data_IF_668948375246
#
_entry.id   IF_668948375246
#
_cell.length_a   1.000
_cell.length_b   1.000
_cell.length_c   1.000
_cell.angle_alpha   90.00
_cell.angle_beta   90.00
_cell.angle_gamma   90.00
#
_symmetry.space_group_name_H-M   'P 1'
#
loop_
_entity.id
_entity.type
_entity.pdbx_description
1 polymer ?
#
# COMPACT_ATOMS: atom_id res chain seq x y z
N UNK A 1 9.42 -12.39 9.85
CA UNK A 1 9.50 -12.99 8.10
C UNK A 1 8.26 -12.34 7.32
N UNK A 2 9.74 -11.74 6.21
CA UNK A 2 8.89 -10.55 4.96
C UNK A 2 8.33 -11.42 4.05
N UNK A 3 7.03 -11.43 3.87
CA UNK A 3 6.47 -12.86 2.98
C UNK A 3 5.96 -12.20 1.74
N UNK A 4 6.48 -12.80 0.90
CA UNK A 4 5.81 -12.20 -0.53
C UNK A 4 4.74 -12.79 -0.96
N UNK A 5 3.92 -12.07 -1.99
CA UNK A 5 2.66 -13.31 -2.30
C UNK A 5 3.41 -13.90 -3.33
N UNK A 6 2.52 -15.48 -3.76
CA UNK A 6 2.22 -15.70 -5.46
C UNK A 6 1.57 -14.09 -6.24
N UNK A 7 1.94 -13.92 -7.32
CA UNK A 7 1.44 -13.46 -8.48
C UNK A 7 -0.40 -13.38 -8.20
N UNK A 8 -1.09 -11.91 -7.89
CA UNK A 8 -2.15 -11.49 -7.98
C UNK A 8 -2.78 -11.78 -9.21
N UNK A 9 -3.67 -12.40 -9.98
CA UNK A 9 -4.06 -11.98 -11.22
C UNK A 9 -5.31 -10.84 -11.23
N UNK A 10 -5.23 -10.41 -12.21
CA UNK A 10 -6.14 -9.20 -12.69
C UNK A 10 -7.47 -10.02 -12.38
N UNK A 11 -7.65 -10.92 -12.96
CA UNK A 11 -8.79 -11.59 -13.20
C UNK A 11 -9.81 -11.74 -11.84
N UNK A 12 -9.02 -10.94 -11.09
CA UNK A 12 -9.81 -11.15 -9.44
C UNK A 12 -9.29 -10.11 -8.66
N UNK A 13 -9.41 -8.28 -9.51
CA UNK A 13 -8.71 -6.95 -9.60
C UNK A 13 -9.13 -6.33 -8.02
N UNK A 14 -9.86 -7.01 -7.27
CA UNK A 14 -9.73 -6.63 -5.64
C UNK A 14 -9.35 -8.16 -4.68
N UNK A 15 -8.83 -7.09 -3.81
CA UNK A 15 -8.10 -8.35 -2.80
C UNK A 15 -8.58 -7.22 -1.73
N UNK A 16 -9.44 -8.39 -0.96
CA UNK A 16 -9.91 -7.85 0.73
C UNK A 16 -9.14 -8.57 1.91
N UNK A 17 -8.94 -7.79 2.50
CA UNK A 17 -7.81 -8.14 3.56
C UNK A 17 -8.87 -7.67 4.89
N UNK A 18 -8.71 -8.29 5.99
CA UNK A 18 -9.53 -8.30 7.25
C UNK A 18 -8.30 -6.83 7.60
N UNK A 19 -9.53 -6.23 9.02
CA UNK A 19 -9.00 -5.25 9.75
C UNK A 19 -9.96 -5.04 11.10
N UNK A 20 -9.01 -4.53 11.80
CA UNK A 20 -9.88 -4.01 13.21
C UNK A 20 -10.81 -3.37 13.30
N UNK A 21 -12.12 -3.42 13.42
CA UNK A 21 -12.60 -1.67 14.11
C UNK A 21 -11.89 -0.36 14.39
N UNK A 22 -11.90 0.72 14.02
CA UNK A 22 -10.97 1.58 14.43
C UNK A 22 -9.42 1.70 13.96
N UNK A 23 -8.68 0.44 13.43
CA UNK A 23 -7.44 0.06 13.09
C UNK A 23 -7.36 1.52 12.00
N UNK A 24 -6.43 2.34 11.96
CA UNK A 24 -5.71 3.37 11.11
C UNK A 24 -5.08 3.19 10.15
N UNK A 25 -5.19 3.71 8.55
CA UNK A 25 -4.36 3.70 8.13
C UNK A 25 -3.31 4.47 7.62
N UNK A 26 -1.74 4.45 7.09
CA UNK A 26 -0.70 5.43 6.93
C UNK A 26 -0.39 4.69 5.87
N UNK A 27 0.48 5.87 4.55
CA UNK A 27 1.77 5.69 4.12
C UNK A 27 1.15 6.18 2.92
N UNK A 28 0.74 5.58 1.29
CA UNK A 28 0.26 6.12 0.26
C UNK A 28 0.66 6.77 -0.71
N UNK A 29 1.93 7.61 -0.04
CA UNK A 29 3.00 9.06 -0.39
C UNK A 29 2.72 10.24 -0.11
N UNK A 30 2.54 11.20 -0.57
CA UNK A 30 2.07 12.45 -0.36
C UNK A 30 0.45 13.06 -1.11
N UNK A 31 -0.47 13.39 -1.19
CA UNK A 31 -1.55 13.78 -1.74
C UNK A 31 -2.04 15.28 -0.82
N UNK A 32 -2.78 15.67 -1.63
CA UNK A 32 -3.25 17.07 -0.79
C UNK A 32 -4.22 16.86 0.21
N UNK A 33 -4.79 16.01 0.74
CA UNK A 33 -5.40 15.94 1.84
C UNK A 33 -4.70 15.45 3.17
N UNK A 34 -3.82 15.08 2.72
CA UNK A 34 -2.51 14.67 3.69
C UNK A 34 -2.75 16.28 4.43
N UNK A 35 -2.44 17.30 4.22
CA UNK A 35 -2.48 18.47 5.00
C UNK A 35 -3.95 18.99 6.29
N UNK A 36 -5.12 18.16 6.31
CA UNK A 36 -5.94 18.04 6.85
C UNK A 36 -6.29 16.81 7.72
N UNK A 37 -5.91 15.86 7.37
CA UNK A 37 -5.49 14.29 7.86
C UNK A 37 -4.21 13.64 7.66
N UNK A 38 -3.76 13.06 8.38
CA UNK A 38 -2.81 12.01 8.28
C UNK A 38 -3.08 10.34 7.96
N UNK A 39 -4.28 10.20 8.63
CA UNK A 39 -4.83 8.67 8.69
C UNK A 39 -5.46 8.64 6.99
N UNK A 40 -5.43 7.53 6.45
CA UNK A 40 -5.94 7.39 5.05
C UNK A 40 -7.45 6.48 5.39
N UNK A 41 -8.08 6.82 5.60
CA UNK A 41 -9.53 6.92 5.81
C UNK A 41 -10.51 6.46 5.03
N UNK A 42 -10.07 7.11 3.50
CA UNK A 42 -10.90 7.05 2.52
C UNK A 42 -10.33 6.34 1.69
N UNK A 43 -10.67 6.44 0.40
CA UNK A 43 -10.05 5.41 -0.83
C UNK A 43 -8.82 6.58 -1.35
N UNK A 44 -7.85 5.70 -1.32
CA UNK A 44 -6.30 6.56 -1.72
C UNK A 44 -6.50 6.21 -3.60
N UNK A 45 -6.65 6.70 -4.24
CA UNK A 45 -6.33 7.29 -5.89
C UNK A 45 -4.70 7.45 -5.67
N UNK A 46 -4.45 6.83 -6.62
CA UNK A 46 -2.81 6.72 -7.29
C UNK A 46 -2.99 8.30 -8.57
N UNK A 47 -1.96 9.18 -7.58
CA UNK A 47 -1.78 10.67 -8.38
C UNK A 47 -0.81 11.05 -7.56
N UNK A 48 0.09 11.36 -9.28
CA UNK A 48 1.46 11.94 -9.48
C UNK A 48 1.30 13.48 -10.18
N UNK A 49 1.50 14.46 -9.36
CA UNK A 49 1.76 15.68 -10.03
C UNK A 49 2.66 16.61 -9.08
N UNK A 50 2.75 18.18 -9.17
CA UNK A 50 3.51 19.13 -8.71
C UNK A 50 3.35 18.84 -7.17
N UNK A 51 2.02 18.21 -6.75
CA UNK A 51 1.47 18.24 -5.49
C UNK A 51 1.11 16.97 -4.60
N UNK A 52 1.55 16.03 -5.58
CA UNK A 52 1.13 14.51 -5.17
C UNK A 52 2.10 14.11 -5.65
N UNK A 53 2.64 12.73 -4.28
CA UNK A 53 3.29 11.48 -4.64
C UNK A 53 2.74 10.36 -4.57
N UNK A 54 2.45 9.73 -5.23
CA UNK A 54 2.14 8.23 -4.98
C UNK A 54 3.01 7.07 -4.98
N UNK A 55 2.94 6.14 -3.74
CA UNK A 55 3.24 5.18 -3.28
C UNK A 55 2.63 4.07 -2.83
N UNK A 56 2.34 2.57 -3.55
CA UNK A 56 1.85 1.77 -3.34
C UNK A 56 1.82 0.83 -2.23
N UNK A 57 2.22 1.71 -0.90
CA UNK A 57 2.30 1.01 0.34
C UNK A 57 1.29 1.85 1.52
N UNK A 58 1.32 0.74 2.30
CA UNK A 58 0.54 1.07 3.85
C UNK A 58 1.15 0.48 4.75
N UNK A 59 0.71 1.21 6.00
CA UNK A 59 0.73 0.54 7.69
C UNK A 59 -0.75 0.95 8.07
N UNK A 60 -0.51 -0.41 8.76
CA UNK A 60 -2.17 -0.53 9.27
C UNK A 60 -1.84 -0.56 10.88
N UNK A 61 -2.62 0.02 11.94
CA UNK A 61 -2.23 -0.11 13.16
C UNK A 61 -2.90 -1.52 13.90
N UNK A 62 -3.34 -2.75 13.01
CA UNK A 62 -3.74 -3.62 13.43
C UNK A 62 -2.29 -4.95 13.16
N UNK A 63 -1.23 -4.01 13.34
CA UNK A 63 0.12 -4.59 13.45
C UNK A 63 1.04 -5.29 12.58
N UNK A 64 0.16 -4.70 10.95
CA UNK A 64 1.24 -4.89 9.91
C UNK A 64 1.62 -3.51 8.45
N UNK A 65 2.05 -3.94 7.52
CA UNK A 65 2.68 -3.44 6.45
C UNK A 65 2.76 -3.91 5.23
N UNK A 66 1.90 -3.27 3.72
CA UNK A 66 1.99 -3.77 2.92
C UNK A 66 3.10 -2.92 1.69
N UNK A 67 3.45 -3.80 0.77
CA UNK A 67 4.16 -2.83 -0.16
C UNK A 67 3.37 -3.71 -1.79
N UNK A 68 2.93 -3.14 -2.49
CA UNK A 68 2.49 -3.17 -3.92
C UNK A 68 3.27 -3.65 -4.78
N UNK A 69 3.79 -4.37 -5.79
CA UNK A 69 5.16 -4.11 -6.18
C UNK A 69 4.37 -5.26 -8.07
N UNK A 70 4.94 -4.30 -8.86
CA UNK A 70 4.84 -4.82 -10.02
C UNK A 70 5.63 -6.22 -10.53
N UNK A 71 5.41 -7.09 -11.22
CA UNK A 71 6.20 -8.72 -11.72
C UNK A 71 6.57 -8.14 -12.54
N UNK A 72 6.27 -7.24 -13.80
CA UNK A 72 6.63 -7.22 -15.24
C UNK A 72 7.14 -5.82 -15.90
N UNK A 73 7.67 -5.81 -16.77
CA UNK A 73 8.48 -4.80 -17.67
C UNK A 73 7.50 -3.45 -18.23
N UNK A 74 6.32 -4.11 -17.75
CA UNK A 74 5.05 -2.79 -18.02
C UNK A 74 5.38 -1.46 -16.92
N UNK A 75 6.41 -1.20 -17.35
CA UNK A 75 6.89 0.16 -16.98
C UNK A 75 6.10 0.76 -15.51
N UNK A 76 6.48 0.58 -14.30
CA UNK A 76 6.62 1.30 -13.23
C UNK A 76 5.98 2.07 -12.66
N UNK A 77 4.18 1.14 -13.61
CA UNK A 77 3.04 2.54 -13.56
C UNK A 77 2.12 1.43 -12.74
N UNK A 78 1.83 1.08 -11.40
CA UNK A 78 1.06 0.08 -10.34
C UNK A 78 0.21 0.83 -9.87
N UNK A 79 -0.87 1.39 -10.81
CA UNK A 79 -2.12 1.67 -10.38
C UNK A 79 -2.59 1.11 -9.55
N UNK A 80 -2.73 1.35 -8.22
CA UNK A 80 -3.71 0.67 -6.85
C UNK A 80 -4.25 1.55 -6.48
N UNK A 81 -5.65 1.58 -6.38
CA UNK A 81 -6.63 2.24 -5.75
C UNK A 81 -6.67 1.13 -3.99
N UNK A 82 -6.50 1.60 -3.11
CA UNK A 82 -6.60 0.70 -1.67
C UNK A 82 -7.01 1.97 -0.84
N UNK A 83 -8.30 1.56 0.37
CA UNK A 83 -8.50 2.30 1.50
C UNK A 83 -8.89 1.17 2.46
N UNK A 84 -9.79 1.59 3.57
CA UNK A 84 -10.48 0.57 4.49
C UNK A 84 -11.98 1.35 4.90
N UNK A 85 -13.00 0.32 4.69
CA UNK A 85 -14.22 0.39 5.02
C UNK A 85 -14.76 0.08 6.80
N UNK A 86 -13.43 -0.37 7.48
CA UNK A 86 -13.76 -0.32 9.01
C UNK A 86 -14.00 -1.91 9.20
N UNK A 87 -14.17 -2.41 8.25
CA UNK A 87 -14.26 -4.43 8.07
C UNK A 87 -13.23 -4.45 7.35
N UNK A 88 -13.04 -3.96 6.04
CA UNK A 88 -11.94 -4.46 5.37
C UNK A 88 -11.13 -3.47 4.67
N UNK A 89 -9.71 -4.04 4.40
CA UNK A 89 -8.72 -3.23 3.47
C UNK A 89 -9.03 -3.86 2.17
N UNK A 90 -9.68 -2.66 1.21
CA UNK A 90 -9.51 -3.23 -0.04
C UNK A 90 -8.34 -2.64 -1.02
N UNK A 91 -7.56 -3.63 -1.53
CA UNK A 91 -6.68 -3.36 -2.77
C UNK A 91 -7.65 -3.38 -4.35
N UNK A 92 -7.35 -2.35 -5.10
CA UNK A 92 -8.15 -2.44 -6.35
C UNK A 92 -7.14 -2.08 -7.56
N UNK A 93 -6.69 -3.55 -8.62
CA UNK A 93 -5.72 -3.64 -9.25
C UNK A 93 -6.25 -3.11 -10.49
N UNK A 94 -7.81 -2.42 -10.75
CA UNK A 94 -8.36 -2.55 -12.03
C UNK A 94 -8.09 -1.78 -13.43
N UNK A 95 -7.22 -0.48 -12.88
CA UNK A 95 -6.28 0.45 -13.71
C UNK A 95 -4.93 -0.67 -13.62
N UNK A 96 -4.90 -1.75 -13.51
CA UNK A 96 -3.10 -2.05 -14.11
C UNK A 96 -3.77 -3.60 -14.84
N UNK A 97 -3.31 -3.88 -15.91
CA UNK A 97 -3.45 -4.40 -16.98
C UNK A 97 -1.75 -5.81 -17.05
N UNK A 98 -1.59 -6.15 -15.76
CA UNK A 98 -0.94 -6.90 -15.33
C UNK A 98 -0.72 -7.73 -13.90
N UNK A 99 -0.10 -8.83 -13.72
CA UNK A 99 -0.14 -9.43 -12.05
C UNK A 99 1.47 -8.44 -11.58
N UNK A 100 0.17 -8.37 -10.38
CA UNK A 100 1.17 -7.77 -9.08
C UNK A 100 1.21 -8.86 -8.14
N UNK A 101 2.41 -8.47 -6.93
CA UNK A 101 2.52 -8.87 -5.68
C UNK A 101 2.36 -7.83 -4.83
N UNK A 102 1.98 -8.42 -3.41
CA UNK A 102 2.22 -8.04 -2.42
C UNK A 102 2.96 -8.67 -1.15
N UNK A 103 4.20 -7.25 -0.79
CA UNK A 103 4.71 -7.72 0.17
C UNK A 103 4.53 -7.38 1.23
N UNK A 104 3.80 -8.55 2.31
CA UNK A 104 3.17 -8.26 3.89
C UNK A 104 4.27 -8.85 4.80
N UNK A 105 4.58 -7.59 5.88
CA UNK A 105 5.57 -7.13 6.57
C UNK A 105 4.63 -7.00 8.18
N UNK A 106 4.60 -7.94 8.88
CA UNK A 106 5.05 -7.94 9.87
C UNK A 106 5.30 -6.67 10.92
N UNK A 107 4.48 -5.90 11.48
CA UNK A 107 5.29 -4.32 12.24
C UNK A 107 4.52 -4.36 13.33
N UNK A 108 5.02 -4.35 14.45
CA UNK A 108 4.19 -4.06 16.02
C UNK A 108 4.18 -2.94 15.62
N UNK A 109 4.77 -1.82 15.30
CA UNK A 109 4.73 -0.30 15.47
C UNK A 109 5.13 0.43 13.71
N UNK A 110 4.57 1.71 13.47
CA UNK A 110 5.03 2.65 12.12
C UNK A 110 6.51 2.14 12.41
N UNK A 111 7.44 2.61 13.21
CA UNK A 111 9.02 2.39 12.70
C UNK A 111 9.50 1.05 12.58
N UNK A 112 8.67 0.48 12.88
CA UNK A 112 8.87 -1.34 12.25
C UNK A 112 9.27 -1.57 11.01
N UNK A 113 7.47 -1.19 10.69
CA UNK A 113 7.01 -1.36 9.39
C UNK A 113 8.22 -0.44 8.64
N UNK A 114 8.73 0.66 8.80
CA UNK A 114 9.31 1.36 7.99
C UNK A 114 10.55 0.59 8.57
N UNK A 115 10.91 0.00 8.96
CA UNK A 115 12.37 -0.70 9.27
C UNK A 115 12.73 -1.90 7.94
N UNK A 116 11.09 -2.30 7.87
CA UNK A 116 10.92 -3.77 6.93
C UNK A 116 11.20 -3.67 5.78
N UNK A 117 9.91 -2.39 5.33
CA UNK A 117 10.49 -1.50 4.24
C UNK A 117 11.66 -1.23 3.73
N UNK A 118 12.68 -0.52 4.73
CA UNK A 118 13.99 -0.25 4.08
C UNK A 118 14.74 -1.51 3.55
N UNK A 119 14.60 -2.28 4.53
CA UNK A 119 14.86 -3.70 4.09
C UNK A 119 14.64 -4.29 2.62
N UNK A 120 13.67 -4.04 2.23
CA UNK A 120 12.97 -4.28 0.88
C UNK A 120 13.40 -3.28 0.01
N UNK A 121 13.51 -2.20 0.24
CA UNK A 121 13.72 -1.06 -0.83
C UNK A 121 14.54 -0.29 -0.61
N UNK A 122 15.77 -0.57 0.39
CA UNK A 122 16.48 0.09 0.18
C UNK A 122 16.57 1.37 1.15
N UNK A 123 17.68 1.96 1.96
CA UNK A 123 17.28 2.95 2.84
C UNK A 123 17.85 4.50 2.13
N UNK A 124 17.15 5.26 2.30
CA UNK A 124 17.61 6.79 2.04
C UNK A 124 19.39 6.77 2.24
N UNK A 125 19.98 7.89 1.56
CA UNK A 125 21.24 7.90 1.61
C UNK A 125 21.50 8.85 2.90
N UNK A 126 22.86 9.47 2.98
CA UNK A 126 23.26 9.84 4.18
C UNK A 126 23.96 11.60 3.97
#
# INVERSE_FOLDING_TARGET
>A
VLTESEPISVDHPVLNLSTSPGAQLYGRGASPPDDEQLTSGDVVHPLVCNRATYVPYMYTTDGYALLGAANETQSLNMPVIFGSNGTYISWHAWVFKGAFQLYFMPAASLAKGTQAYYALTGAPPV
#
